data_IF_410927240031
#
_entry.id   IF_410927240031
#
_cell.length_a   1.000
_cell.length_b   1.000
_cell.length_c   1.000
_cell.angle_alpha   90.00
_cell.angle_beta   90.00
_cell.angle_gamma   90.00
#
_symmetry.space_group_name_H-M   'P 1'
#
loop_
_entity.id
_entity.type
_entity.pdbx_description
1 polymer ?
#
# COMPACT_ATOMS: atom_id res chain seq x y z
N UNK A 1 -30.99 19.70 12.36
CA UNK A 1 -29.92 20.82 11.54
C UNK A 1 -28.56 20.17 11.70
N UNK A 2 -27.88 19.60 12.46
CA UNK A 2 -26.81 18.71 12.34
C UNK A 2 -26.64 17.95 11.35
N UNK A 3 -27.42 16.96 11.52
CA UNK A 3 -27.27 15.73 10.21
C UNK A 3 -27.42 16.48 8.82
N UNK A 4 -28.01 17.56 8.38
CA UNK A 4 -28.00 17.65 7.22
C UNK A 4 -26.27 18.02 6.59
N UNK A 5 -25.54 19.24 7.44
CA UNK A 5 -24.26 19.80 7.27
C UNK A 5 -23.40 18.74 7.18
N UNK A 6 -23.46 17.44 7.84
CA UNK A 6 -22.34 16.17 7.55
C UNK A 6 -22.34 15.63 6.22
N UNK A 7 -24.07 15.40 6.05
CA UNK A 7 -23.88 14.65 4.89
C UNK A 7 -24.05 15.38 3.55
N UNK A 8 -23.71 16.82 3.35
CA UNK A 8 -23.86 17.64 2.44
C UNK A 8 -21.59 17.61 2.58
N UNK A 9 -20.90 17.43 2.96
CA UNK A 9 -19.90 17.58 3.36
C UNK A 9 -19.01 16.13 2.99
N UNK A 10 -19.88 15.09 3.31
CA UNK A 10 -19.56 13.62 3.21
C UNK A 10 -19.44 13.82 1.88
N UNK A 11 -20.79 14.01 1.25
CA UNK A 11 -21.13 13.92 -0.28
C UNK A 11 -20.35 14.85 -1.24
N UNK A 12 -19.36 15.89 -0.80
CA UNK A 12 -18.63 16.92 -1.40
C UNK A 12 -17.22 16.16 -1.36
N UNK A 13 -16.55 15.73 -0.12
CA UNK A 13 -15.68 14.87 0.13
C UNK A 13 -15.81 13.04 -0.97
N UNK A 14 -16.61 12.53 -1.35
CA UNK A 14 -17.16 11.87 -1.95
C UNK A 14 -16.49 11.60 -3.63
N UNK A 15 -17.15 12.70 -4.08
CA UNK A 15 -17.04 13.47 -5.14
C UNK A 15 -15.71 13.91 -5.69
N UNK A 16 -15.37 14.67 -4.72
CA UNK A 16 -13.84 15.37 -4.91
C UNK A 16 -12.99 13.72 -4.99
N UNK A 17 -12.84 12.74 -4.02
CA UNK A 17 -11.96 11.95 -4.06
C UNK A 17 -12.16 10.83 -5.48
N UNK A 18 -13.70 10.45 -6.26
CA UNK A 18 -13.96 9.98 -7.35
C UNK A 18 -13.14 10.56 -8.54
N UNK A 19 -13.68 12.14 -8.05
CA UNK A 19 -13.19 12.69 -9.41
C UNK A 19 -11.35 12.70 -9.62
N UNK A 20 -10.82 13.02 -8.38
CA UNK A 20 -9.28 12.90 -8.44
C UNK A 20 -8.97 11.54 -8.89
N UNK A 21 -9.29 10.46 -8.72
CA UNK A 21 -9.28 9.03 -9.12
C UNK A 21 -9.41 8.74 -10.68
N UNK A 22 -10.54 9.17 -10.98
CA UNK A 22 -10.82 9.62 -12.19
C UNK A 22 -9.52 10.12 -13.46
N UNK A 23 -9.26 11.72 -12.44
CA UNK A 23 -8.41 12.23 -13.49
C UNK A 23 -6.53 11.77 -13.46
N UNK A 24 -6.75 10.80 -12.36
CA UNK A 24 -4.82 10.41 -12.55
C UNK A 24 -5.23 9.03 -12.48
N UNK A 25 -6.36 8.27 -13.06
CA UNK A 25 -6.26 6.99 -13.20
C UNK A 25 -5.12 6.32 -14.24
N UNK A 26 -4.18 5.20 -13.80
CA UNK A 26 -3.11 4.64 -14.01
C UNK A 26 -3.19 3.45 -14.34
N UNK A 27 -2.83 3.06 -15.22
CA UNK A 27 -3.02 1.78 -16.17
C UNK A 27 -1.90 0.55 -15.45
N UNK A 28 -2.10 -0.46 -14.39
CA UNK A 28 -1.52 -1.29 -14.24
C UNK A 28 -0.76 -2.16 -15.05
N UNK A 29 -0.95 -2.36 -16.07
CA UNK A 29 -0.43 -3.63 -16.78
C UNK A 29 0.70 -2.70 -17.39
N UNK A 30 0.17 -0.96 -18.12
CA UNK A 30 0.86 -0.73 -18.99
C UNK A 30 2.05 0.34 -18.55
N UNK A 31 1.79 0.78 -17.38
CA UNK A 31 2.75 2.09 -16.32
C UNK A 31 3.71 1.65 -16.43
N UNK A 32 4.27 0.05 -15.78
CA UNK A 32 5.73 0.00 -15.45
C UNK A 32 6.71 -0.91 -16.67
N UNK A 33 7.89 -0.40 -16.74
CA UNK A 33 8.57 -1.45 -17.61
C UNK A 33 9.27 -2.90 -16.49
N UNK A 34 9.13 -3.60 -17.24
CA UNK A 34 9.53 -5.04 -16.46
C UNK A 34 10.95 -5.35 -16.85
N UNK A 35 12.20 -5.39 -16.67
CA UNK A 35 13.32 -6.07 -17.27
C UNK A 35 13.13 -7.51 -17.05
N UNK A 36 13.78 -7.63 -17.82
CA UNK A 36 14.37 -9.69 -17.62
C UNK A 36 14.97 -9.65 -16.84
N UNK A 37 16.00 -9.08 -16.46
CA UNK A 37 17.16 -9.00 -14.75
C UNK A 37 17.15 -7.69 -14.48
N UNK A 38 17.11 -7.71 -12.94
CA UNK A 38 17.54 -6.66 -12.23
C UNK A 38 19.45 -6.44 -12.34
N UNK A 39 19.46 -5.00 -12.27
CA UNK A 39 21.00 -4.25 -11.54
C UNK A 39 20.94 -4.76 -10.48
N UNK A 40 21.21 -5.55 -9.30
CA UNK A 40 21.90 -6.06 -8.89
C UNK A 40 22.77 -4.83 -7.91
N UNK A 41 23.29 -3.98 -8.73
CA UNK A 41 24.05 -3.29 -8.12
C UNK A 41 23.83 -1.88 -7.28
N UNK A 42 21.99 -2.12 -7.66
CA UNK A 42 21.51 -0.70 -7.16
C UNK A 42 20.89 -1.34 -5.62
N UNK A 43 20.79 -0.51 -5.31
CA UNK A 43 19.64 -0.58 -3.71
C UNK A 43 17.96 -0.61 -4.73
N UNK A 44 17.30 -1.52 -3.43
CA UNK A 44 15.84 -1.76 -3.61
C UNK A 44 15.12 -1.27 -2.46
N UNK A 45 15.88 -0.89 -1.09
CA UNK A 45 15.29 -0.46 0.17
C UNK A 45 16.59 0.88 0.27
N UNK A 46 16.02 1.64 0.85
CA UNK A 46 16.77 2.99 1.33
C UNK A 46 17.39 2.29 2.02
N UNK A 47 18.91 1.93 2.70
CA UNK A 47 20.02 2.05 3.71
C UNK A 47 19.10 2.40 4.89
N UNK A 48 18.72 3.33 5.04
CA UNK A 48 18.09 4.12 6.51
C UNK A 48 16.54 3.22 6.69
N UNK A 49 16.32 2.31 5.78
CA UNK A 49 15.37 1.77 6.27
C UNK A 49 15.50 0.17 6.25
N UNK A 50 16.60 -0.31 6.04
CA UNK A 50 17.04 -1.99 6.67
C UNK A 50 16.76 -2.12 8.25
N UNK A 51 16.42 -3.42 8.00
CA UNK A 51 16.05 -3.51 9.40
C UNK A 51 16.66 -3.86 10.39
N UNK A 52 17.96 -4.33 9.86
CA UNK A 52 19.20 -4.11 10.43
C UNK A 52 20.45 -3.12 10.72
N UNK A 53 20.09 -2.23 10.16
CA UNK A 53 20.70 -0.66 9.75
C UNK A 53 21.07 -0.21 11.27
N UNK A 54 22.46 0.48 11.61
CA UNK A 54 23.28 0.46 12.67
C UNK A 54 23.51 -0.93 13.58
N UNK A 55 23.51 -1.63 13.30
CA UNK A 55 23.43 -2.83 14.11
C UNK A 55 25.08 -3.56 13.94
N UNK A 56 25.75 -4.06 14.85
CA UNK A 56 27.50 -4.56 14.65
C UNK A 56 27.24 -6.03 13.40
N UNK A 57 25.75 -5.86 13.09
CA UNK A 57 25.66 -7.42 11.85
C UNK A 57 25.96 -6.26 10.54
N UNK A 58 24.78 -4.97 10.50
CA UNK A 58 25.14 -4.31 9.54
C UNK A 58 26.69 -3.27 9.09
N UNK A 59 27.38 -3.81 10.22
CA UNK A 59 28.53 -2.81 10.58
C UNK A 59 29.86 -3.50 9.48
N UNK A 60 29.84 -5.47 9.78
CA UNK A 60 30.25 -6.43 9.44
C UNK A 60 30.15 -6.52 7.51
N UNK A 61 28.74 -6.13 7.00
CA UNK A 61 28.11 -5.99 5.42
C UNK A 61 29.65 -5.55 4.51
N UNK A 62 29.77 -5.60 4.10
CA UNK A 62 30.16 -5.40 2.44
C UNK A 62 29.45 -4.10 1.89
N UNK A 63 29.37 -3.49 0.73
CA UNK A 63 28.48 -2.80 -0.19
C UNK A 63 27.32 -3.75 -0.96
N UNK A 64 28.33 -4.71 -1.24
CA UNK A 64 27.61 -5.79 -2.29
C UNK A 64 26.58 -6.40 -1.05
N UNK A 65 27.15 -6.71 -0.31
CA UNK A 65 25.80 -7.80 0.61
C UNK A 65 24.83 -6.38 1.23
N UNK A 66 24.92 -5.20 1.53
CA UNK A 66 23.77 -4.45 1.41
C UNK A 66 23.26 -4.30 0.78
N UNK A 67 23.63 -4.09 -0.50
CA UNK A 67 22.68 -4.19 -1.86
C UNK A 67 21.90 -5.25 -1.87
N UNK A 68 22.51 -6.35 -1.80
CA UNK A 68 21.74 -7.56 -1.99
C UNK A 68 20.71 -7.68 -0.95
N UNK A 69 20.63 -7.55 0.62
CA UNK A 69 19.99 -7.48 1.70
C UNK A 69 18.69 -6.59 1.31
N UNK A 70 18.93 -5.31 0.72
CA UNK A 70 18.46 -4.40 0.70
C UNK A 70 17.33 -4.53 -0.51
N UNK A 71 17.43 -5.85 -1.45
CA UNK A 71 16.52 -6.42 -2.31
C UNK A 71 15.94 -7.29 -1.46
N UNK A 72 15.88 -8.11 -0.53
CA UNK A 72 15.27 -9.38 0.10
C UNK A 72 14.20 -8.23 1.11
N UNK A 73 14.71 -7.35 1.63
CA UNK A 73 14.09 -6.28 2.14
C UNK A 73 12.94 -5.77 1.28
N UNK A 74 12.83 -5.35 0.52
CA UNK A 74 12.03 -4.76 -0.83
C UNK A 74 11.09 -5.68 -0.67
N UNK A 75 11.54 -7.16 -1.13
CA UNK A 75 10.99 -8.59 -1.28
C UNK A 75 9.88 -8.56 0.31
N UNK A 76 10.37 -8.40 1.39
CA UNK A 76 9.69 -8.58 2.31
C UNK A 76 8.28 -7.43 2.52
N UNK A 77 9.14 -5.82 2.13
CA UNK A 77 8.05 -4.83 2.57
C UNK A 77 6.76 -5.24 1.65
N UNK A 78 7.01 -5.21 0.12
CA UNK A 78 5.84 -6.10 -0.92
C UNK A 78 5.45 -7.17 -1.05
N UNK A 79 5.82 -7.83 -0.02
CA UNK A 79 4.70 -9.38 0.88
C UNK A 79 3.92 -8.48 2.06
N UNK A 80 4.17 -8.11 2.62
CA UNK A 80 3.66 -7.40 3.80
C UNK A 80 2.26 -6.56 3.10
N UNK A 81 2.47 -5.65 2.20
CA UNK A 81 1.45 -4.91 1.85
C UNK A 81 0.72 -5.69 0.82
N UNK A 82 1.02 -6.74 0.37
CA UNK A 82 -0.08 -7.80 -0.90
C UNK A 82 -0.60 -8.66 0.17
N UNK A 83 -0.29 -9.01 1.66
CA UNK A 83 -1.39 -9.72 2.55
C UNK A 83 -2.19 -8.34 2.96
N UNK A 84 -1.72 -7.54 2.90
CA UNK A 84 -2.42 -5.84 3.65
C UNK A 84 -3.34 -5.89 2.63
N UNK A 85 -2.83 -5.14 1.59
CA UNK A 85 -4.27 -5.12 0.56
C UNK A 85 -4.92 -5.80 0.20
N UNK A 86 -4.89 -7.69 0.25
CA UNK A 86 -5.43 -8.37 0.13
C UNK A 86 -6.49 -7.80 1.30
N UNK A 87 -6.68 -7.90 2.44
CA UNK A 87 -7.03 -7.68 3.31
C UNK A 87 -8.66 -6.90 3.49
N UNK A 88 -7.85 -5.68 2.68
CA UNK A 88 -8.43 -4.58 2.76
C UNK A 88 -9.25 -4.32 1.95
N UNK A 89 -8.80 -5.05 0.41
CA UNK A 89 -9.87 -5.41 -0.60
C UNK A 89 -10.83 -6.34 0.05
N UNK A 90 -11.26 -7.04 0.01
CA UNK A 90 -11.61 -8.74 0.96
C UNK A 90 -12.76 -7.46 1.58
N UNK A 91 -12.28 -6.47 3.02
CA UNK A 91 -13.07 -5.80 4.13
C UNK A 91 -14.02 -4.70 3.04
N UNK A 92 -13.04 -4.02 2.20
CA UNK A 92 -14.14 -2.96 0.86
C UNK A 92 -14.99 -3.45 0.51
N UNK A 93 -14.75 -4.67 -0.05
CA UNK A 93 -15.51 -5.41 -0.86
C UNK A 93 -16.94 -5.97 -0.33
N UNK A 94 -16.63 -6.61 0.70
CA UNK A 94 -17.93 -6.51 1.95
C UNK A 94 -18.84 -5.64 1.94
N UNK A 95 -18.41 -4.29 2.35
CA UNK A 95 -19.25 -2.95 2.59
C UNK A 95 -19.40 -2.27 1.63
N UNK A 96 -19.76 -2.91 0.21
CA UNK A 96 -20.21 -2.48 -0.91
C UNK A 96 -21.70 -2.57 -1.17
N UNK A 97 -22.58 -1.64 -1.37
CA UNK A 97 -23.66 -1.69 -1.22
C UNK A 97 -24.79 -1.78 0.12
N UNK A 98 -23.96 -2.17 1.21
CA UNK A 98 -24.93 -2.11 2.51
C UNK A 98 -25.28 -0.71 2.53
N UNK A 99 -26.58 -0.61 3.47
CA UNK A 99 -27.47 0.48 3.29
C UNK A 99 -26.57 2.04 3.91
N UNK A 100 -25.79 1.32 5.04
CA UNK A 100 -25.39 2.37 5.60
C UNK A 100 -24.26 2.87 5.20
N UNK A 101 -23.50 2.12 3.89
CA UNK A 101 -23.08 2.71 3.38
C UNK A 101 -22.70 3.61 1.35
N UNK A 102 -24.31 2.97 1.41
CA UNK A 102 -25.12 4.21 -0.14
C UNK A 102 -23.77 5.61 -0.49
N UNK A 103 -23.44 6.39 0.26
CA UNK A 103 -23.47 7.56 0.22
C UNK A 103 -21.62 7.15 -0.06
N UNK A 104 -20.58 6.71 -0.04
CA UNK A 104 -19.21 5.74 0.20
C UNK A 104 -19.31 5.13 -0.98
N UNK A 105 -20.39 4.34 -1.42
CA UNK A 105 -19.94 3.32 -2.30
C UNK A 105 -19.30 3.54 -3.53
N UNK A 106 -19.47 4.55 -4.23
CA UNK A 106 -19.02 5.36 -5.46
C UNK A 106 -17.25 5.24 -5.18
N UNK A 107 -17.21 6.11 -4.11
CA UNK A 107 -15.68 5.84 -3.92
C UNK A 107 -14.85 4.97 -3.24
N UNK A 108 -15.73 3.64 -2.53
CA UNK A 108 -15.23 2.27 -2.23
C UNK A 108 -15.15 1.45 -3.77
N UNK A 109 -15.29 1.75 -4.69
CA UNK A 109 -14.59 1.38 -6.15
C UNK A 109 -13.60 1.84 -6.52
N UNK A 110 -13.35 2.86 -6.74
CA UNK A 110 -12.12 3.60 -6.93
C UNK A 110 -10.93 3.32 -6.04
N UNK A 111 -11.35 2.82 -4.49
CA UNK A 111 -10.32 2.63 -3.19
C UNK A 111 -9.81 0.79 -3.65
N UNK A 112 -10.49 -0.15 -4.38
CA UNK A 112 -10.64 -1.20 -4.39
C UNK A 112 -9.59 -0.83 -5.99
N UNK A 113 -9.83 -0.80 -6.69
CA UNK A 113 -9.26 -0.57 -7.95
C UNK A 113 -7.60 -0.23 -7.97
N UNK A 114 -7.84 0.81 -7.04
CA UNK A 114 -6.50 1.50 -6.35
C UNK A 114 -5.61 0.54 -5.77
N UNK A 115 -6.65 -0.66 -4.59
CA UNK A 115 -5.70 -1.60 -3.71
C UNK A 115 -5.39 -2.37 -4.60
N UNK A 116 -6.02 -2.93 -6.08
CA UNK A 116 -5.91 -3.94 -6.66
C UNK A 116 -4.75 -3.67 -7.45
N UNK A 117 -4.45 -2.65 -8.15
CA UNK A 117 -3.13 -1.85 -8.44
C UNK A 117 -1.99 -1.82 -8.02
N UNK A 118 -2.07 -1.62 -6.57
CA UNK A 118 -0.89 -1.80 -5.73
C UNK A 118 -0.46 -3.54 -5.60
N UNK A 119 -1.73 -4.19 -5.62
CA UNK A 119 -1.45 -5.83 -5.76
C UNK A 119 -0.57 -6.63 -6.78
N UNK A 120 -0.89 -5.35 -7.82
CA UNK A 120 0.33 -6.13 -9.19
C UNK A 120 1.01 -5.77 -9.32
N UNK A 121 1.36 -4.24 -8.58
CA UNK A 121 2.65 -3.98 -8.97
C UNK A 121 3.66 -5.02 -7.80
N UNK A 122 3.17 -5.03 -6.52
CA UNK A 122 4.07 -5.55 -5.36
C UNK A 122 4.21 -7.02 -5.93
N UNK A 123 3.36 -8.14 -6.29
CA UNK A 123 2.96 -9.08 -6.99
C UNK A 123 3.69 -9.22 -8.02
N UNK A 124 3.27 -8.81 -9.27
CA UNK A 124 4.69 -8.72 -10.21
C UNK A 124 6.10 -8.70 -9.94
N UNK A 125 6.45 -7.68 -8.84
CA UNK A 125 7.73 -7.68 -9.07
C UNK A 125 8.39 -9.02 -7.82
N UNK A 126 7.71 -9.18 -6.82
CA UNK A 126 8.21 -10.39 -6.36
C UNK A 126 7.93 -11.67 -6.99
N UNK A 127 7.24 -12.19 -7.97
CA UNK A 127 6.56 -13.37 -8.44
C UNK A 127 8.21 -13.59 -10.00
N UNK A 128 8.25 -12.45 -10.17
CA UNK A 128 9.53 -11.97 -11.59
C UNK A 128 10.88 -12.29 -10.64
N UNK A 129 10.93 -11.85 -9.70
CA UNK A 129 12.55 -11.94 -9.33
C UNK A 129 12.75 -12.32 -8.09
N UNK A 130 11.94 -12.87 -7.56
CA UNK A 130 12.04 -13.59 -5.97
C UNK A 130 11.04 -15.07 -5.60
N UNK A 131 10.64 -15.37 -7.16
CA UNK A 131 9.80 -16.48 -6.90
C UNK A 131 8.64 -16.82 -6.11
N UNK A 132 8.29 -15.26 -5.78
CA UNK A 132 6.76 -15.01 -5.22
C UNK A 132 7.24 -14.28 -3.91
N UNK A 133 6.08 -13.67 -3.58
CA UNK A 133 5.81 -13.06 -2.11
C UNK A 133 5.86 -14.21 -0.57
N UNK A 134 6.97 -13.51 0.20
CA UNK A 134 7.17 -14.33 1.79
C UNK A 134 5.83 -14.90 2.17
N UNK A 135 5.74 -15.72 2.71
CA UNK A 135 4.22 -16.35 3.15
C UNK A 135 3.42 -15.35 4.45
N UNK A 136 2.82 -15.51 4.24
CA UNK A 136 1.90 -14.68 5.38
C UNK A 136 1.67 -15.18 7.09
N UNK A 137 2.23 -14.52 8.05
CA UNK A 137 2.07 -14.69 9.44
C UNK A 137 0.77 -14.56 9.39
N UNK A 138 -0.70 -15.43 9.88
CA UNK A 138 -1.85 -15.77 10.33
C UNK A 138 -1.40 -15.77 11.78
N UNK A 139 -1.89 -14.61 12.65
CA UNK A 139 -2.30 -14.65 14.04
C UNK A 139 -3.99 -14.09 13.77
N UNK A 140 -4.56 -14.98 14.56
CA UNK A 140 -6.31 -15.09 14.34
C UNK A 140 -6.78 -14.83 15.69
N UNK A 141 -7.16 -13.75 15.81
CA UNK A 141 -7.81 -13.39 17.38
C UNK A 141 -8.93 -13.88 17.12
N UNK A 142 -9.47 -14.51 18.15
CA UNK A 142 -11.29 -14.70 17.78
C UNK A 142 -12.08 -14.07 18.75
N UNK A 143 -12.79 -12.96 18.13
CA UNK A 143 -13.00 -11.58 18.64
C UNK A 143 -14.73 -11.49 18.48
N UNK A 144 -15.53 -11.00 19.28
CA UNK A 144 -16.99 -11.13 18.97
C UNK A 144 -17.14 -9.09 19.00
N UNK A 145 -17.73 -8.80 18.35
CA UNK A 145 -17.82 -7.20 18.37
C UNK A 145 -19.19 -7.29 18.41
N UNK A 146 -19.35 -5.44 18.76
CA UNK A 146 -20.67 -5.04 19.14
C UNK A 146 -20.77 -4.29 17.87
N UNK A 147 -22.27 -3.68 17.60
CA UNK A 147 -22.55 -2.80 16.47
C UNK A 147 -21.73 -1.87 16.24
N UNK A 148 -21.19 -2.09 15.23
CA UNK A 148 -20.44 -0.34 14.83
C UNK A 148 -18.75 -0.81 15.24
N UNK A 149 -18.59 -1.79 15.91
CA UNK A 149 -16.98 -1.94 16.74
C UNK A 149 -16.44 -2.47 15.35
N UNK A 150 -16.82 -3.64 14.57
CA UNK A 150 -16.16 -4.28 13.69
C UNK A 150 -15.89 -3.50 12.47
N UNK A 151 -16.50 -2.06 11.92
CA UNK A 151 -16.23 -1.32 10.86
C UNK A 151 -14.98 -0.24 11.93
N UNK A 152 -15.67 0.31 12.87
CA UNK A 152 -14.71 1.18 13.47
C UNK A 152 -13.19 0.41 13.58
N UNK A 153 -12.98 -0.77 13.84
CA UNK A 153 -11.46 -1.65 14.13
C UNK A 153 -10.96 -1.65 12.37
N UNK A 154 -12.03 -1.91 11.53
CA UNK A 154 -11.56 -2.25 10.57
C UNK A 154 -10.73 -1.14 9.77
N UNK A 155 -11.57 -0.18 9.88
CA UNK A 155 -10.67 1.44 9.25
C UNK A 155 -9.88 2.03 10.08
N UNK A 156 -9.84 1.71 10.84
CA UNK A 156 -8.96 2.36 12.23
C UNK A 156 -7.16 1.43 11.97
N UNK A 157 -7.45 0.34 11.74
CA UNK A 157 -6.42 -0.65 11.25
C UNK A 157 -5.83 -0.51 10.14
N UNK A 158 -6.76 0.21 9.12
CA UNK A 158 -6.20 0.22 7.99
C UNK A 158 -5.32 1.62 8.07
N UNK A 159 -6.00 3.06 8.36
CA UNK A 159 -5.50 3.98 8.62
C UNK A 159 -4.20 3.76 9.41
N UNK A 160 -3.84 3.21 10.24
CA UNK A 160 -2.22 2.92 11.01
C UNK A 160 -1.64 1.89 10.03
N UNK A 161 -1.96 1.13 9.34
CA UNK A 161 -1.24 0.17 8.52
C UNK A 161 -0.86 1.12 6.85
N UNK A 162 -1.76 1.93 6.70
CA UNK A 162 -1.33 3.08 5.17
C UNK A 162 -0.81 4.51 5.77
N UNK A 163 -0.44 4.54 6.93
CA UNK A 163 0.35 6.11 7.67
C UNK A 163 1.76 5.28 7.33
N UNK A 164 1.63 3.96 7.97
CA UNK A 164 3.47 3.58 7.99
C UNK A 164 3.46 3.05 7.24
N UNK A 165 3.06 2.27 6.02
CA UNK A 165 3.22 2.27 4.49
C UNK A 165 3.66 3.23 3.79
N UNK A 166 3.32 3.99 3.41
CA UNK A 166 3.16 5.90 2.87
C UNK A 166 4.44 6.22 3.29
N UNK A 167 4.73 6.44 4.68
CA UNK A 167 5.77 6.81 5.32
C UNK A 167 7.17 6.19 4.58
N UNK A 168 7.02 4.94 4.25
CA UNK A 168 8.32 3.84 3.96
C UNK A 168 8.29 4.33 2.12
N UNK A 169 6.92 4.22 1.16
CA UNK A 169 6.85 4.38 0.40
C UNK A 169 7.56 6.06 -0.11
N UNK A 170 6.96 7.40 0.32
CA UNK A 170 7.52 8.48 0.01
C UNK A 170 9.03 8.59 0.47
N UNK A 171 9.61 8.44 1.18
CA UNK A 171 11.07 8.50 1.21
C UNK A 171 12.03 7.40 0.28
N UNK A 172 11.23 6.45 0.04
CA UNK A 172 11.91 5.19 -1.39
C UNK A 172 11.79 6.05 -2.54
N UNK A 173 10.36 6.69 -2.76
CA UNK A 173 10.36 7.23 -4.18
C UNK A 173 10.94 8.55 -4.24
N UNK A 174 11.89 9.08 -3.24
CA UNK A 174 12.54 10.06 -2.88
C UNK A 174 14.05 9.66 -3.30
N UNK A 175 14.35 8.47 -3.10
CA UNK A 175 15.80 7.90 -2.67
C UNK A 175 16.32 7.35 -4.24
N UNK A 176 17.05 8.31 -5.13
CA UNK A 176 18.00 7.97 -5.82
C UNK A 176 18.89 6.92 -6.17
N UNK A 177 19.04 6.74 -5.19
CA UNK A 177 20.26 5.19 -5.12
C UNK A 177 19.24 3.78 -5.29
N UNK A 178 17.96 4.01 -5.28
CA UNK A 178 17.10 3.26 -5.92
C UNK A 178 17.48 2.31 -7.13
N UNK A 179 17.02 1.45 -7.51
CA UNK A 179 16.61 0.99 -8.64
C UNK A 179 15.82 1.22 -9.65
N UNK A 180 15.66 1.93 -10.72
CA UNK A 180 14.39 2.80 -10.74
C UNK A 180 13.04 2.40 -10.90
N UNK A 181 13.09 1.18 -10.78
CA UNK A 181 11.48 0.07 -10.59
C UNK A 181 11.34 -0.22 -9.43
N UNK A 182 12.04 -0.07 -8.49
CA UNK A 182 11.98 0.06 -6.75
C UNK A 182 11.25 1.73 -6.72
N UNK A 183 11.99 2.44 -7.08
CA UNK A 183 11.45 3.76 -6.95
C UNK A 183 10.40 4.06 -7.34
N UNK A 184 10.00 3.87 -8.79
CA UNK A 184 8.56 3.97 -9.27
C UNK A 184 7.35 3.12 -8.80
N UNK A 185 7.68 1.84 -8.46
CA UNK A 185 6.51 1.09 -7.75
C UNK A 185 6.23 1.98 -6.52
N UNK A 186 7.41 2.48 -5.25
CA UNK A 186 7.23 3.18 -4.27
C UNK A 186 6.49 4.26 -4.58
N UNK A 187 6.69 5.24 -5.46
CA UNK A 187 6.31 6.15 -5.75
C UNK A 187 4.66 5.77 -6.69
N UNK A 188 4.39 4.71 -6.85
CA UNK A 188 3.12 4.92 -7.43
C UNK A 188 1.82 4.55 -6.48
N UNK A 189 2.48 3.64 -4.98
CA UNK A 189 2.10 3.40 -4.21
C UNK A 189 1.56 5.35 -3.29
N UNK A 190 2.63 5.32 -3.29
CA UNK A 190 2.42 6.54 -2.59
C UNK A 190 1.71 7.67 -3.45
N UNK A 191 1.31 7.56 -4.64
CA UNK A 191 0.67 8.54 -4.86
C UNK A 191 -0.84 8.47 -5.06
N UNK A 192 -1.51 7.22 -4.92
CA UNK A 192 -2.51 6.78 -5.03
C UNK A 192 -2.92 6.68 -3.29
N UNK A 193 -2.05 6.45 -2.64
CA UNK A 193 -2.27 6.73 -0.50
C UNK A 193 -2.83 7.88 -0.64
N UNK A 194 -2.17 8.52 -0.84
CA UNK A 194 -3.02 10.13 -0.52
C UNK A 194 -4.57 10.27 -0.61
N UNK A 195 -5.21 9.89 -1.15
CA UNK A 195 -6.92 9.82 -1.47
C UNK A 195 -7.13 8.91 -0.24
N UNK A 196 -6.45 7.61 -0.39
CA UNK A 196 -7.17 6.81 0.79
C UNK A 196 -6.89 7.36 2.26
N UNK A 197 -5.77 7.80 2.49
CA UNK A 197 -5.54 8.76 3.60
C UNK A 197 -6.55 9.58 3.87
N UNK A 198 -7.01 10.41 2.61
CA UNK A 198 -7.69 11.62 2.67
C UNK A 198 -9.13 11.19 3.50
N UNK A 199 -10.01 10.14 2.56
CA UNK A 199 -10.81 8.96 3.16
C UNK A 199 -11.00 8.96 4.55
N UNK A 200 -9.67 7.90 5.10
CA UNK A 200 -10.06 7.86 6.26
C UNK A 200 -10.00 8.68 7.48
N UNK A 201 -9.85 9.77 7.23
CA UNK A 201 -9.35 11.15 8.22
C UNK A 201 -10.65 11.58 8.20
#
# INVERSE_FOLDING_TARGET
METNINTDKLDQMVKRLCRVSEDNYIDPFSRLEWPEELDRDNWFTSPELISIEGTPIWDNLDESQRKNLSFFEAVGFYSINIHGERMLIEGLASRLYRKDKYAVTPYLHHFLDEENKHMIYFGRFCTLYANGPYPEKKVKFDQEYEEGEEDFLFFSKVMVFEEIVDLFNRRQAKDDRLHPLAKEINWLHHFEESRHLGFGR
#
